data_IF_555548239471
#
_entry.id   IF_555548239471
#
_cell.length_a   1.000
_cell.length_b   1.000
_cell.length_c   1.000
_cell.angle_alpha   90.00
_cell.angle_beta   90.00
_cell.angle_gamma   90.00
#
_symmetry.space_group_name_H-M   'P 1'
#
loop_
_entity.id
_entity.type
_entity.pdbx_description
1 polymer ?
#
# COMPACT_ATOMS: atom_id res chain seq x y z
N UNK A 1 4.86 -38.85 -11.29
CA UNK A 1 3.84 -37.76 -11.24
C UNK A 1 3.59 -37.48 -9.86
N UNK A 2 3.70 -36.29 -9.12
CA UNK A 2 2.70 -35.35 -8.47
C UNK A 2 2.96 -35.46 -7.01
N UNK A 3 4.35 -34.71 -6.75
CA UNK A 3 4.49 -34.09 -5.21
C UNK A 3 4.34 -32.35 -6.02
N UNK A 4 2.80 -32.17 -6.02
CA UNK A 4 2.06 -30.71 -5.80
C UNK A 4 2.52 -30.03 -4.98
N UNK A 5 3.83 -29.13 -4.82
CA UNK A 5 4.27 -27.72 -4.47
C UNK A 5 3.12 -27.01 -4.26
N UNK A 6 2.24 -27.02 -3.36
CA UNK A 6 0.97 -26.14 -2.77
C UNK A 6 2.01 -24.90 -2.23
N UNK A 7 2.59 -23.94 -3.28
CA UNK A 7 3.11 -22.73 -2.68
C UNK A 7 2.01 -22.48 -1.92
N UNK A 8 2.81 -21.86 -0.61
CA UNK A 8 1.70 -21.21 0.72
C UNK A 8 1.71 -19.81 0.02
N UNK A 9 0.88 -19.10 -0.12
CA UNK A 9 0.82 -17.60 -1.08
C UNK A 9 1.29 -16.82 0.21
N UNK A 10 2.20 -15.97 -0.27
CA UNK A 10 2.68 -15.31 0.46
C UNK A 10 2.06 -13.73 0.07
N UNK A 11 1.96 -13.02 0.82
CA UNK A 11 1.56 -11.48 0.95
C UNK A 11 2.62 -10.70 0.62
N UNK A 12 2.64 -10.04 -1.01
CA UNK A 12 3.48 -9.64 -1.34
C UNK A 12 3.52 -7.96 -1.29
N UNK A 13 2.70 -7.51 -0.83
CA UNK A 13 2.65 -5.59 -0.89
C UNK A 13 3.48 -5.12 0.29
N UNK A 14 3.71 -3.82 -0.06
CA UNK A 14 4.72 -3.00 0.94
C UNK A 14 3.65 -2.58 2.75
N UNK A 15 4.27 -2.89 3.76
CA UNK A 15 3.74 -2.97 5.12
C UNK A 15 4.49 -2.90 6.39
N UNK A 16 3.70 -2.46 7.09
CA UNK A 16 4.42 -2.71 8.67
C UNK A 16 4.57 -3.76 8.75
N UNK A 17 5.73 -3.77 9.49
CA UNK A 17 6.16 -5.37 10.22
C UNK A 17 5.90 -4.61 11.69
N UNK A 18 5.89 -5.61 12.81
CA UNK A 18 5.98 -5.23 14.06
C UNK A 18 7.18 -4.62 14.48
N UNK A 19 8.20 -4.96 13.65
CA UNK A 19 9.07 -3.67 14.41
C UNK A 19 8.97 -2.78 13.77
N UNK A 20 9.01 -2.57 12.85
CA UNK A 20 8.28 -1.41 11.23
C UNK A 20 7.56 -0.04 12.19
N UNK A 21 6.69 -0.74 12.52
CA UNK A 21 4.86 0.03 13.12
C UNK A 21 5.52 1.06 13.79
N UNK A 22 5.91 1.06 15.08
CA UNK A 22 6.34 2.22 16.12
C UNK A 22 7.14 3.37 15.66
N UNK A 23 8.00 2.83 14.75
CA UNK A 23 9.13 3.91 13.74
C UNK A 23 8.07 4.72 12.58
N UNK A 24 7.15 3.62 12.36
CA UNK A 24 5.96 4.35 10.81
C UNK A 24 5.29 5.17 11.85
N UNK A 25 4.94 5.11 13.01
CA UNK A 25 4.04 6.12 13.94
C UNK A 25 4.61 7.12 14.46
N UNK A 26 5.91 7.13 15.04
CA UNK A 26 6.86 8.32 15.06
C UNK A 26 6.95 8.77 14.07
N UNK A 27 7.25 8.85 12.77
CA UNK A 27 7.38 9.33 11.62
C UNK A 27 5.99 10.48 11.18
N UNK A 28 4.93 9.62 11.67
CA UNK A 28 3.53 10.18 11.16
C UNK A 28 3.59 11.20 12.18
N UNK A 29 2.93 10.90 13.67
CA UNK A 29 3.22 12.17 14.47
C UNK A 29 4.77 13.52 14.14
N UNK A 30 5.57 13.18 13.61
CA UNK A 30 6.42 14.02 13.07
C UNK A 30 6.59 15.02 11.72
N UNK A 31 5.27 13.89 10.80
CA UNK A 31 4.99 14.64 9.77
C UNK A 31 3.69 15.66 9.83
N UNK A 32 2.94 14.45 10.93
CA UNK A 32 1.40 15.51 10.85
C UNK A 32 1.47 17.16 10.76
N UNK A 33 2.55 17.92 11.71
CA UNK A 33 2.18 19.59 11.78
C UNK A 33 2.96 19.91 10.40
N UNK A 34 3.95 19.15 9.79
CA UNK A 34 4.24 19.57 8.37
C UNK A 34 3.32 19.33 7.81
N UNK A 35 2.63 18.16 7.34
CA UNK A 35 1.25 18.20 6.30
C UNK A 35 0.48 19.46 6.72
N UNK A 36 0.04 19.69 8.06
CA UNK A 36 -1.16 20.29 8.42
C UNK A 36 -0.12 21.82 7.78
N UNK A 37 1.10 22.31 8.31
CA UNK A 37 1.38 23.65 7.58
C UNK A 37 1.25 23.33 5.85
N UNK A 38 1.63 22.67 5.30
CA UNK A 38 1.52 22.40 3.66
C UNK A 38 -0.01 22.70 3.19
N UNK A 39 -0.45 22.13 4.13
CA UNK A 39 -1.76 22.07 3.20
C UNK A 39 -2.69 23.76 3.44
N UNK A 40 -2.29 24.25 4.60
CA UNK A 40 -2.80 25.84 5.28
C UNK A 40 -1.46 27.03 4.39
N UNK A 41 -0.45 26.87 3.92
CA UNK A 41 0.03 27.44 2.83
C UNK A 41 0.40 27.64 1.76
N UNK A 42 -0.52 26.25 1.05
CA UNK A 42 -1.33 26.49 -0.22
C UNK A 42 -0.03 26.65 -1.52
N UNK A 43 0.76 26.24 -1.21
CA UNK A 43 1.85 26.10 -2.47
C UNK A 43 1.72 24.76 -3.21
N UNK A 44 0.99 23.67 -2.80
CA UNK A 44 1.01 23.09 -3.57
C UNK A 44 -0.58 22.75 -3.55
N UNK A 45 -1.21 22.82 -4.54
CA UNK A 45 -2.76 22.50 -4.32
C UNK A 45 -3.36 21.86 -4.43
N UNK A 46 -4.78 21.33 -4.22
CA UNK A 46 -5.57 20.26 -3.60
C UNK A 46 -5.26 19.11 -4.80
N UNK A 47 -5.49 19.72 -6.02
CA UNK A 47 -5.73 18.82 -7.43
C UNK A 47 -4.30 18.25 -7.43
N UNK A 48 -2.44 18.98 -7.02
CA UNK A 48 -1.41 18.34 -7.26
C UNK A 48 -1.29 17.92 -6.24
N UNK A 49 -1.30 17.92 -4.69
CA UNK A 49 -1.65 17.09 -3.50
C UNK A 49 -2.01 15.63 -3.96
N UNK A 50 -3.63 15.51 -4.51
CA UNK A 50 -3.89 14.12 -4.69
C UNK A 50 -3.28 13.56 -6.15
N UNK A 51 -2.74 14.36 -6.59
CA UNK A 51 -2.16 13.75 -8.00
C UNK A 51 -0.57 12.87 -7.11
N UNK A 52 0.27 13.74 -6.37
CA UNK A 52 1.53 13.36 -5.13
C UNK A 52 0.52 11.86 -4.43
N UNK A 53 -0.63 11.85 -3.75
CA UNK A 53 -1.35 11.20 -3.20
C UNK A 53 -1.55 9.71 -4.09
N UNK A 54 -1.81 9.69 -5.10
CA UNK A 54 -2.50 8.61 -6.05
C UNK A 54 -0.81 8.01 -6.39
N UNK A 55 0.14 8.92 -6.98
CA UNK A 55 1.40 8.50 -7.61
C UNK A 55 2.08 7.29 -6.37
N UNK A 56 1.73 7.80 -5.19
CA UNK A 56 2.67 6.76 -4.26
C UNK A 56 1.78 5.79 -3.95
N UNK A 57 0.46 5.64 -3.79
CA UNK A 57 -0.55 4.58 -3.90
C UNK A 57 -0.42 3.60 -5.11
N UNK A 58 -0.07 4.13 -6.24
CA UNK A 58 -0.16 3.32 -7.19
C UNK A 58 0.84 2.04 -6.86
N UNK A 59 2.03 2.87 -6.47
CA UNK A 59 3.43 1.77 -6.33
C UNK A 59 3.16 0.98 -5.23
N UNK A 60 2.33 1.60 -4.52
CA UNK A 60 2.29 0.61 -2.99
C UNK A 60 0.98 -0.16 -3.27
N UNK A 61 0.36 -0.19 -4.44
CA UNK A 61 -0.89 -0.71 -4.45
C UNK A 61 -2.07 -1.10 -2.95
N UNK A 62 -2.25 0.08 -2.72
CA UNK A 62 -3.03 0.13 -1.27
C UNK A 62 -4.36 0.34 -1.62
N UNK A 63 -5.44 -0.84 -1.70
CA UNK A 63 -6.04 -0.47 -2.35
C UNK A 63 -7.79 0.43 -1.77
N UNK A 64 -7.21 0.69 -0.18
CA UNK A 64 -8.17 1.85 0.81
C UNK A 64 -7.90 2.99 -0.09
N UNK A 65 -6.78 3.64 -0.58
CA UNK A 65 -6.30 4.95 -0.53
C UNK A 65 -6.47 4.81 -2.09
N UNK A 66 -6.83 4.07 -3.06
CA UNK A 66 -6.74 4.11 -4.56
C UNK A 66 -7.85 4.42 -4.43
N UNK A 67 -9.21 4.18 -3.67
CA UNK A 67 -10.56 4.43 -3.33
C UNK A 67 -10.85 5.77 -3.10
N UNK A 68 -9.62 6.00 -1.44
CA UNK A 68 -10.18 7.39 -1.25
C UNK A 68 -9.68 8.23 -2.14
N UNK A 69 -8.29 8.44 -2.61
CA UNK A 69 -7.77 9.43 -3.24
C UNK A 69 -8.61 9.54 -4.89
N UNK A 70 -8.77 8.45 -5.35
CA UNK A 70 -9.75 8.56 -7.09
C UNK A 70 -11.10 9.45 -6.28
N UNK A 71 -11.73 9.08 -5.15
CA UNK A 71 -13.08 10.15 -4.98
C UNK A 71 -12.79 11.53 -4.90
N UNK A 72 -11.49 11.68 -3.87
CA UNK A 72 -11.01 12.80 -3.67
C UNK A 72 -10.54 13.95 -4.80
N UNK A 73 -9.63 12.48 -5.76
CA UNK A 73 -8.96 13.84 -6.86
C UNK A 73 -10.43 13.98 -7.73
N UNK A 74 -11.09 13.28 -7.84
CA UNK A 74 -12.25 13.81 -8.72
C UNK A 74 -12.96 15.33 -8.17
N UNK A 75 -13.03 14.99 -6.80
CA UNK A 75 -13.91 16.22 -6.22
C UNK A 75 -12.72 17.79 -6.29
N UNK A 76 -11.64 17.30 -6.53
CA UNK A 76 -10.70 18.20 -6.65
C UNK A 76 -10.74 18.45 -8.15
N UNK A 77 -11.39 18.34 -9.50
CA UNK A 77 -11.77 18.36 -10.83
C UNK A 77 -10.89 17.59 -11.62
N UNK A 78 -9.99 17.13 -11.15
CA UNK A 78 -8.94 16.11 -11.85
C UNK A 78 -9.90 14.71 -12.86
N UNK A 79 -9.49 15.55 -14.50
CA UNK A 79 -9.71 14.38 -15.22
C UNK A 79 -9.84 12.62 -15.00
N UNK A 80 -10.68 12.18 -15.33
CA UNK A 80 -11.01 10.52 -15.00
C UNK A 80 -9.41 9.75 -15.81
N UNK A 81 -9.07 10.29 -17.03
CA UNK A 81 -7.58 9.83 -17.81
C UNK A 81 -6.49 10.07 -16.71
N UNK A 82 -6.44 11.24 -16.19
CA UNK A 82 -4.97 11.76 -15.59
C UNK A 82 -4.67 10.65 -14.20
N UNK A 83 -6.39 10.62 -13.54
CA UNK A 83 -6.52 9.51 -12.63
C UNK A 83 -5.65 8.24 -12.96
N UNK A 84 -6.56 7.54 -13.90
CA UNK A 84 -5.90 5.93 -14.52
C UNK A 84 -4.69 6.11 -15.04
N UNK A 85 -4.03 7.10 -15.92
CA UNK A 85 -2.62 7.20 -16.24
C UNK A 85 -1.67 7.57 -14.79
N UNK A 86 -2.16 7.88 -14.00
CA UNK A 86 -1.56 7.57 -12.61
C UNK A 86 -1.73 6.45 -11.96
N UNK A 87 -2.46 5.83 -11.89
CA UNK A 87 -2.62 4.51 -11.18
C UNK A 87 -1.94 3.40 -12.05
N UNK A 88 -1.86 3.77 -13.43
CA UNK A 88 -1.23 3.04 -13.72
C UNK A 88 0.50 3.02 -14.00
N UNK A 89 1.11 4.02 -13.03
CA UNK A 89 2.05 4.47 -12.98
C UNK A 89 2.45 5.34 -14.54
N UNK A 90 2.01 6.02 -15.20
CA UNK A 90 2.25 6.46 -16.38
C UNK A 90 2.25 8.03 -15.68
N UNK A 91 3.43 8.38 -15.18
CA UNK A 91 3.72 10.16 -15.08
C UNK A 91 3.73 10.67 -16.30
N UNK A 92 4.22 10.36 -17.37
CA UNK A 92 4.55 10.84 -18.15
C UNK A 92 3.23 11.62 -18.87
N UNK A 93 2.73 10.39 -19.15
CA UNK A 93 1.12 11.30 -19.52
C UNK A 93 0.10 11.63 -18.94
N UNK A 94 0.14 11.34 -17.58
CA UNK A 94 -0.39 12.17 -16.89
C UNK A 94 -0.49 13.36 -16.59
N UNK A 95 0.62 14.21 -16.27
CA UNK A 95 0.93 15.66 -15.81
C UNK A 95 1.94 16.35 -16.56
N UNK A 96 1.43 17.77 -17.21
CA UNK A 96 2.60 19.11 -17.65
C UNK A 96 3.94 18.98 -16.47
N UNK A 97 5.03 19.52 -17.20
CA UNK A 97 6.46 19.35 -16.75
C UNK A 97 6.39 19.79 -15.45
N UNK A 98 5.79 21.00 -14.84
CA UNK A 98 6.10 21.43 -13.06
C UNK A 98 5.81 20.39 -12.52
N UNK A 99 4.32 19.48 -12.31
CA UNK A 99 4.68 18.62 -11.54
C UNK A 99 5.14 17.61 -11.55
N UNK A 100 5.67 17.02 -12.93
CA UNK A 100 6.62 15.65 -13.11
C UNK A 100 7.30 15.45 -11.90
N UNK A 101 8.22 16.53 -11.63
CA UNK A 101 9.29 15.87 -10.99
C UNK A 101 9.19 15.56 -9.57
N UNK A 102 8.14 16.05 -9.13
CA UNK A 102 7.35 16.01 -7.65
C UNK A 102 6.84 14.69 -7.64
N UNK A 103 6.24 13.89 -9.13
CA UNK A 103 5.39 12.85 -8.96
C UNK A 103 6.50 11.81 -9.60
N UNK A 104 7.35 11.62 -10.03
CA UNK A 104 8.86 11.04 -10.35
C UNK A 104 9.41 11.43 -8.82
N UNK A 105 9.62 11.72 -7.81
CA UNK A 105 10.12 11.70 -6.92
C UNK A 105 9.62 10.66 -5.97
N UNK A 106 7.98 11.19 -5.99
CA UNK A 106 6.60 10.27 -5.11
C UNK A 106 6.87 8.59 -5.49
N UNK A 107 6.98 8.52 -7.10
CA UNK A 107 7.13 7.09 -6.98
C UNK A 107 8.31 6.56 -6.58
N UNK A 108 9.99 7.37 -6.69
CA UNK A 108 11.09 6.79 -5.83
C UNK A 108 11.18 6.77 -4.86
N UNK A 109 9.89 7.40 -4.09
CA UNK A 109 10.41 7.28 -2.71
C UNK A 109 9.25 6.08 -2.10
N UNK A 110 8.78 5.86 -2.81
CA UNK A 110 7.41 4.73 -2.61
C UNK A 110 8.46 3.48 -3.08
N UNK A 111 9.20 3.42 -3.70
CA UNK A 111 9.81 2.39 -4.30
C UNK A 111 11.62 1.74 -3.86
N UNK A 112 11.58 3.14 -2.82
CA UNK A 112 13.03 2.80 -2.36
C UNK A 112 12.44 2.88 -0.79
N UNK A 113 11.15 2.29 -0.01
CA UNK A 113 10.79 1.86 0.98
C UNK A 113 11.02 3.47 1.85
N UNK A 114 10.85 4.52 1.19
CA UNK A 114 10.77 5.60 1.83
C UNK A 114 12.50 5.95 1.84
N UNK A 115 13.33 5.95 1.19
CA UNK A 115 14.65 6.36 1.14
C UNK A 115 15.49 6.67 -0.26
N UNK A 116 14.27 7.50 -1.01
CA UNK A 116 14.71 7.78 -2.22
C UNK A 116 16.33 8.46 -2.51
N UNK A 117 17.07 8.80 -1.30
CA UNK A 117 18.43 9.09 -1.49
C UNK A 117 18.70 10.88 -1.38
N UNK A 118 19.67 10.78 -1.32
CA UNK A 118 20.01 12.53 -0.95
C UNK A 118 19.88 13.46 -2.34
N UNK A 119 20.63 12.85 -3.76
CA UNK A 119 20.34 13.71 -5.15
C UNK A 119 18.72 13.51 -5.21
N UNK A 120 17.77 12.68 -5.47
CA UNK A 120 16.56 12.88 -5.22
C UNK A 120 16.18 14.09 -4.52
N UNK A 121 16.36 14.24 -3.11
CA UNK A 121 15.88 15.01 -2.33
C UNK A 121 16.56 16.66 -2.89
N UNK A 122 17.83 16.47 -3.31
CA UNK A 122 18.12 17.56 -3.47
C UNK A 122 17.72 18.20 -5.05
N UNK A 123 17.22 17.41 -6.02
CA UNK A 123 16.67 17.38 -6.98
C UNK A 123 15.31 18.22 -6.84
N UNK A 124 14.42 17.53 -6.23
CA UNK A 124 13.43 18.10 -5.85
C UNK A 124 13.43 19.65 -5.03
N UNK A 125 14.63 19.60 -4.13
CA UNK A 125 14.73 21.58 -3.92
C UNK A 125 15.17 22.22 -4.38
N UNK A 126 15.90 21.88 -5.45
CA UNK A 126 16.58 22.48 -6.67
C UNK A 126 15.56 22.93 -7.63
N UNK A 127 14.28 22.10 -7.99
CA UNK A 127 12.94 22.17 -8.84
C UNK A 127 11.83 23.39 -8.24
N UNK A 128 11.86 22.97 -6.94
CA UNK A 128 10.58 23.54 -6.30
C UNK A 128 11.24 24.63 -5.12
N UNK A 129 12.01 25.24 -5.12
CA UNK A 129 12.41 25.95 -3.76
C UNK A 129 12.42 24.94 -2.78
N UNK A 130 12.72 25.38 -1.42
CA UNK A 130 13.10 24.53 -0.20
C UNK A 130 12.00 24.29 0.68
N UNK A 131 10.92 25.51 0.43
CA UNK A 131 9.48 25.16 1.39
C UNK A 131 8.31 23.99 0.46
N UNK A 132 8.32 24.76 -0.95
CA UNK A 132 7.55 23.65 -1.58
C UNK A 132 7.99 22.24 -1.81
N UNK A 133 9.34 22.22 -1.70
CA UNK A 133 9.83 20.68 -1.50
C UNK A 133 9.49 20.08 -0.16
N UNK A 134 9.75 21.00 0.45
CA UNK A 134 9.35 20.34 2.11
C UNK A 134 7.57 20.32 2.41
N UNK A 135 6.78 20.79 1.54
CA UNK A 135 5.43 20.99 1.36
C UNK A 135 5.19 19.31 0.77
N UNK A 136 5.55 19.18 -0.90
CA UNK A 136 5.58 18.14 -1.46
C UNK A 136 5.89 16.73 -1.10
N UNK A 137 7.10 17.13 -0.30
CA UNK A 137 7.52 15.82 0.76
C UNK A 137 6.95 15.67 2.30
N UNK A 138 6.49 16.17 2.91
CA UNK A 138 5.00 15.93 4.09
C UNK A 138 3.86 15.29 3.05
N UNK A 139 3.49 15.77 2.10
CA UNK A 139 2.45 14.72 1.36
C UNK A 139 2.85 13.62 1.32
N UNK A 140 3.74 13.33 0.44
CA UNK A 140 4.23 11.71 0.24
C UNK A 140 4.56 10.90 1.32
N UNK A 141 4.99 11.63 2.50
CA UNK A 141 4.89 10.95 3.65
C UNK A 141 3.96 10.29 4.39
N UNK A 142 2.77 11.17 4.50
CA UNK A 142 1.31 10.78 5.29
C UNK A 142 1.05 10.13 4.02
N UNK A 143 0.73 9.90 2.60
CA UNK A 143 0.31 8.79 2.06
C UNK A 143 0.75 7.51 2.17
N UNK A 144 2.33 7.41 2.11
CA UNK A 144 3.01 6.79 1.93
C UNK A 144 3.06 5.51 3.63
N UNK A 145 2.56 6.57 4.56
CA UNK A 145 2.61 5.86 6.02
C UNK A 145 0.85 5.21 5.54
N UNK A 146 -0.16 6.20 5.11
CA UNK A 146 -1.43 5.47 4.82
C UNK A 146 -1.62 4.16 4.15
N UNK A 147 -1.06 3.80 3.26
CA UNK A 147 -0.72 2.71 2.16
C UNK A 147 0.01 1.56 2.96
N UNK A 148 1.00 2.13 3.71
CA UNK A 148 1.74 1.14 4.78
C UNK A 148 0.73 0.54 5.85
N UNK A 149 -0.51 1.19 6.32
CA UNK A 149 -0.98 0.97 7.59
C UNK A 149 -2.24 0.20 6.42
N UNK A 150 -2.78 0.42 5.42
CA UNK A 150 -3.73 0.29 4.92
C UNK A 150 -3.39 -1.70 4.27
N UNK A 151 -2.18 -1.77 3.70
CA UNK A 151 -1.07 -2.70 3.53
C UNK A 151 -1.10 -3.80 4.64
N UNK A 152 -0.76 -3.03 5.82
CA UNK A 152 -1.00 -3.96 7.19
C UNK A 152 -2.07 -4.60 7.35
N UNK A 153 -3.19 -4.36 7.42
CA UNK A 153 -4.57 -4.21 7.91
C UNK A 153 -4.81 -5.78 6.74
N UNK A 154 -4.60 -5.54 5.47
CA UNK A 154 -4.78 -6.77 4.44
C UNK A 154 -3.86 -8.08 4.71
N UNK A 155 -2.39 -7.52 5.28
CA UNK A 155 -1.58 -8.71 5.64
C UNK A 155 -2.59 -9.20 6.84
N UNK A 156 -2.73 -8.65 8.08
CA UNK A 156 -3.54 -9.45 9.07
C UNK A 156 -4.56 -10.26 8.68
N UNK A 157 -5.39 -9.72 7.72
CA UNK A 157 -6.71 -10.55 7.37
C UNK A 157 -6.32 -11.21 6.57
N UNK A 158 -5.43 -11.68 5.53
CA UNK A 158 -4.85 -12.82 4.76
C UNK A 158 -3.89 -13.71 5.85
N UNK A 159 -3.48 -13.95 6.69
CA UNK A 159 -2.77 -14.06 7.41
C UNK A 159 -4.32 -15.12 8.71
N UNK A 160 -5.15 -14.38 8.78
CA UNK A 160 -6.04 -14.87 10.09
C UNK A 160 -6.74 -15.80 8.62
N UNK A 161 -7.70 -15.20 7.53
CA UNK A 161 -7.75 -16.70 6.58
C UNK A 161 -6.64 -17.54 6.42
N UNK A 162 -5.61 -17.32 6.06
CA UNK A 162 -4.85 -18.80 5.73
C UNK A 162 -4.85 -19.58 7.22
N UNK A 163 -4.93 -19.05 8.75
CA UNK A 163 -4.81 -20.33 9.86
C UNK A 163 -6.07 -20.77 9.91
N UNK A 164 -7.40 -20.15 9.34
CA UNK A 164 -9.02 -20.48 9.40
C UNK A 164 -8.56 -21.35 8.35
N UNK A 165 -7.97 -21.88 7.29
CA UNK A 165 -8.23 -22.71 6.07
C UNK A 165 -7.79 -23.90 6.38
N UNK A 166 -6.17 -23.09 6.87
CA UNK A 166 -5.55 -24.95 7.65
C UNK A 166 -6.98 -25.18 8.73
N UNK A 167 -7.07 -24.69 9.75
CA UNK A 167 -7.69 -25.42 10.66
C UNK A 167 -8.88 -25.66 10.28
N UNK A 168 -9.81 -25.93 9.40
CA UNK A 168 -10.99 -26.01 8.51
C UNK A 168 -10.18 -27.90 7.87
N UNK A 169 -8.99 -27.56 7.46
CA UNK A 169 -8.67 -28.64 6.32
C UNK A 169 -7.98 -29.68 7.35
N UNK A 170 -7.48 -29.04 9.01
CA UNK A 170 -7.32 -30.55 9.72
C UNK A 170 -8.13 -30.52 10.16
N UNK A 171 -9.33 -29.88 10.51
CA UNK A 171 -10.63 -30.59 11.24
C UNK A 171 -11.34 -31.92 9.58
N UNK A 172 -11.73 -31.30 8.63
CA UNK A 172 -11.94 -32.50 7.16
C UNK A 172 -10.99 -33.88 7.80
N UNK A 173 -9.72 -33.45 7.72
CA UNK A 173 -8.75 -34.69 7.56
C UNK A 173 -9.25 -35.43 8.51
N UNK A 174 -9.38 -35.19 9.80
CA UNK A 174 -9.09 -35.89 11.22
C UNK A 174 -11.17 -36.52 10.84
N UNK A 175 -12.11 -36.12 10.93
CA UNK A 175 -13.54 -36.16 10.21
C UNK A 175 -13.30 -37.45 9.47
N UNK A 176 -12.48 -37.35 8.59
CA UNK A 176 -12.49 -38.35 7.55
C UNK A 176 -11.70 -39.50 8.17
N UNK A 177 -10.53 -39.48 8.55
CA UNK A 177 -9.93 -40.43 9.54
C UNK A 177 -10.76 -41.26 10.45
N UNK A 178 -11.78 -40.47 11.20
CA UNK A 178 -12.56 -41.27 11.88
C UNK A 178 -13.23 -41.84 11.68
N UNK A 179 -13.91 -41.33 9.86
CA UNK A 179 -15.08 -42.03 9.58
C UNK A 179 -14.91 -43.48 8.84
N UNK A 180 -13.54 -43.57 8.51
CA UNK A 180 -12.70 -44.77 7.65
C UNK A 180 -12.22 -45.67 8.88
N UNK A 181 -11.86 -45.26 10.14
CA UNK A 181 -12.00 -45.83 11.42
C UNK A 181 -13.60 -46.63 11.66
N UNK A 182 -14.50 -45.61 11.86
CA UNK A 182 -15.97 -46.32 11.99
C UNK A 182 -16.11 -47.26 11.22
N UNK A 183 -16.36 -46.88 9.80
CA UNK A 183 -16.58 -47.93 8.95
C UNK A 183 -15.73 -49.54 8.72
N UNK A 184 -14.01 -49.52 9.02
CA UNK A 184 -13.56 -50.58 9.12
C UNK A 184 -13.97 -51.18 10.48
N UNK A 185 -14.36 -50.40 11.55
CA UNK A 185 -14.81 -51.35 12.86
C UNK A 185 -16.08 -52.15 12.40
N UNK A 186 -17.10 -51.65 11.65
CA UNK A 186 -18.19 -51.56 11.36
C UNK A 186 -18.07 -52.84 10.45
N UNK A 187 -17.10 -53.15 9.60
CA UNK A 187 -16.91 -54.49 8.67
C UNK A 187 -16.66 -55.67 9.45
N UNK A 188 -15.78 -55.10 10.45
CA UNK A 188 -14.97 -56.43 10.67
C UNK A 188 -15.86 -56.71 12.13
N UNK A 189 -17.43 -56.07 12.81
CA UNK A 189 -17.96 -56.38 13.29
C UNK A 189 -18.79 -56.70 13.12
N UNK A 190 -19.65 -56.91 11.20
CA UNK A 190 -20.77 -57.48 10.90
C UNK A 190 -20.55 -59.45 10.86
N UNK A 191 -21.44 -59.76 12.13
CA UNK A 191 -21.65 -60.76 12.35
C UNK A 191 -23.01 -61.43 11.20
#
# INVERSE_FOLDING_TARGET
MNATGEATAEFQKTRFTIRSLPVGIARFIHNFPRLIRAKRADRVSDQFAEKIMLAVTAVNECQYCTRYHTDVARETGMEQETITQLLENDIRSAVDDNERPALVFAQQYAETDGNPGRDARNALRETYGPETAADVLAFVRAIYIGNLLGNTYDAIRFALAQRVHAGRQYLRSASTGISRVVERLRERCRV
#
